data_IF_092270734713
#
_entry.id   IF_092270734713
#
_cell.length_a   1.000
_cell.length_b   1.000
_cell.length_c   1.000
_cell.angle_alpha   90.00
_cell.angle_beta   90.00
_cell.angle_gamma   90.00
#
_symmetry.space_group_name_H-M   'P 1'
#
loop_
_entity.id
_entity.type
_entity.pdbx_description
1 polymer ?
#
# COMPACT_ATOMS: atom_id res chain seq x y z
N UNK A 1 11.60 13.04 -13.11
CA UNK A 1 11.03 12.76 -11.72
C UNK A 1 10.13 13.94 -11.28
N UNK A 2 11.22 15.11 -10.32
CA UNK A 2 10.27 15.65 -9.65
C UNK A 2 9.41 16.44 -10.77
N UNK A 3 9.30 16.74 -11.97
CA UNK A 3 8.42 17.44 -12.71
C UNK A 3 7.08 16.46 -12.98
N UNK A 4 7.51 14.94 -13.10
CA UNK A 4 6.34 14.30 -13.14
C UNK A 4 5.56 14.33 -11.93
N UNK A 5 5.97 14.00 -10.74
CA UNK A 5 5.56 14.27 -9.62
C UNK A 5 4.62 15.28 -9.98
N UNK A 6 5.64 16.63 -10.11
CA UNK A 6 4.65 17.56 -10.06
C UNK A 6 3.29 18.02 -10.79
N UNK A 7 3.58 17.31 -11.60
CA UNK A 7 2.11 17.03 -13.05
C UNK A 7 1.50 16.62 -12.80
N UNK A 8 1.70 15.18 -11.76
CA UNK A 8 1.10 14.28 -11.81
C UNK A 8 -0.13 14.50 -10.38
N UNK A 9 0.72 15.68 -9.41
CA UNK A 9 -0.09 16.84 -8.16
C UNK A 9 -1.21 17.54 -8.55
N UNK A 10 -0.33 18.39 -9.99
CA UNK A 10 -1.38 19.46 -10.65
C UNK A 10 -2.53 18.59 -11.69
N UNK A 11 -2.36 17.51 -11.66
CA UNK A 11 -3.21 16.94 -12.78
C UNK A 11 -4.89 16.91 -11.97
N UNK A 12 -4.53 16.59 -10.96
CA UNK A 12 -6.19 16.67 -10.49
C UNK A 12 -6.27 17.15 -8.90
N UNK A 13 -7.76 17.48 -8.98
CA UNK A 13 -7.90 18.71 -7.77
C UNK A 13 -8.45 17.52 -6.85
N UNK A 14 -7.73 17.13 -5.56
CA UNK A 14 -7.33 16.73 -4.73
C UNK A 14 -7.93 17.64 -2.84
N UNK A 15 -8.05 16.96 -1.91
CA UNK A 15 -8.52 18.06 -1.03
C UNK A 15 -7.30 17.66 0.17
N UNK A 16 -6.78 16.72 -0.07
CA UNK A 16 -5.34 16.31 0.85
C UNK A 16 -4.38 15.48 -0.12
N UNK A 17 -3.27 15.84 -0.23
CA UNK A 17 -2.04 15.65 -1.13
C UNK A 17 -1.14 14.89 -0.09
N UNK A 18 -0.51 13.78 -0.12
CA UNK A 18 0.30 12.87 0.36
C UNK A 18 1.18 12.32 -0.83
N UNK A 19 2.05 12.73 -0.23
CA UNK A 19 3.42 11.87 -1.39
C UNK A 19 4.46 10.97 -0.80
N UNK A 20 4.73 10.03 -1.22
CA UNK A 20 5.60 9.03 -0.38
C UNK A 20 5.97 8.29 -0.87
N UNK A 21 7.36 7.41 -0.67
CA UNK A 21 8.04 6.90 -1.39
C UNK A 21 9.75 6.28 -1.10
N UNK A 22 10.82 5.73 -1.40
CA UNK A 22 12.05 6.06 -1.55
C UNK A 22 12.42 7.09 -3.03
N UNK A 23 13.12 8.59 -1.92
CA UNK A 23 13.33 9.22 -2.67
C UNK A 23 15.35 9.51 -3.01
N UNK A 24 15.86 8.71 -2.15
CA UNK A 24 17.01 8.19 -2.44
C UNK A 24 18.50 9.39 -2.09
N UNK A 25 17.71 10.23 -1.31
CA UNK A 25 18.14 11.24 -0.48
C UNK A 25 18.15 11.57 1.50
N UNK A 26 19.40 12.67 1.43
CA UNK A 26 19.71 12.56 2.84
C UNK A 26 19.71 14.27 2.45
N UNK A 27 18.11 14.34 3.34
CA UNK A 27 17.41 15.97 3.50
C UNK A 27 18.46 16.40 4.59
N UNK A 28 18.70 15.79 5.70
CA UNK A 28 19.81 16.39 6.23
C UNK A 28 18.81 17.22 7.72
N UNK A 29 19.96 17.95 8.65
CA UNK A 29 19.01 19.33 9.51
C UNK A 29 18.52 20.11 8.13
N UNK A 30 17.83 20.98 9.32
CA UNK A 30 17.43 22.13 8.49
C UNK A 30 18.13 23.17 8.84
N UNK A 31 18.27 23.82 7.20
CA UNK A 31 19.45 24.78 6.70
C UNK A 31 18.38 26.16 6.58
N UNK A 32 18.77 27.58 7.36
CA UNK A 32 18.25 28.70 7.58
C UNK A 32 16.54 28.39 8.00
N UNK A 33 15.93 28.97 6.81
CA UNK A 33 14.59 29.60 7.14
C UNK A 33 13.63 28.54 6.57
N UNK A 34 13.98 27.15 6.29
CA UNK A 34 13.27 26.26 5.32
C UNK A 34 12.03 25.72 6.35
N UNK A 35 11.20 25.81 6.43
CA UNK A 35 9.74 25.46 7.29
C UNK A 35 9.08 24.13 6.49
N UNK A 36 9.58 23.86 5.88
CA UNK A 36 8.53 22.51 5.32
C UNK A 36 9.69 21.37 5.37
N UNK A 37 11.01 21.45 6.47
CA UNK A 37 11.86 20.57 7.21
C UNK A 37 11.28 20.83 9.09
N UNK A 38 11.22 19.37 9.04
CA UNK A 38 10.87 19.53 10.66
C UNK A 38 12.36 19.70 11.50
N UNK A 39 12.50 20.35 12.66
CA UNK A 39 13.16 20.50 13.54
C UNK A 39 14.32 19.37 14.10
N UNK A 40 13.40 18.08 13.70
CA UNK A 40 13.85 16.46 14.34
C UNK A 40 14.95 16.08 13.29
N UNK A 41 15.17 16.65 12.09
CA UNK A 41 15.68 15.80 11.26
C UNK A 41 16.74 15.95 11.79
N UNK A 42 18.00 14.92 11.48
CA UNK A 42 19.73 15.55 11.43
C UNK A 42 20.13 14.78 10.30
N UNK A 43 21.48 14.79 10.54
CA UNK A 43 22.94 14.80 9.82
C UNK A 43 22.70 15.28 8.64
N UNK A 44 23.49 15.54 7.24
CA UNK A 44 24.20 16.51 6.50
C UNK A 44 23.38 15.98 5.25
N UNK A 45 23.13 17.07 4.90
CA UNK A 45 22.70 17.00 3.32
C UNK A 45 23.06 16.76 2.37
N UNK A 46 22.70 16.11 1.38
CA UNK A 46 23.37 16.03 0.65
C UNK A 46 23.32 16.50 -1.31
N UNK A 47 23.86 16.30 -2.05
CA UNK A 47 22.76 17.00 -3.39
C UNK A 47 21.64 16.75 -3.67
N UNK A 48 21.64 15.32 -3.62
CA UNK A 48 19.82 15.05 -3.53
C UNK A 48 18.97 15.82 -2.65
N UNK A 49 19.13 15.87 -1.41
CA UNK A 49 18.71 16.45 -0.04
C UNK A 49 18.38 17.54 -0.99
N UNK A 50 18.84 18.52 -1.33
CA UNK A 50 18.88 19.22 -1.55
C UNK A 50 18.27 19.89 -2.81
N UNK A 51 18.18 18.77 -3.80
CA UNK A 51 17.23 18.69 -4.73
C UNK A 51 15.79 18.80 -4.58
N UNK A 52 15.33 17.83 -3.41
CA UNK A 52 14.42 17.42 -2.03
C UNK A 52 14.13 18.13 -1.98
N UNK A 53 14.67 19.15 -0.92
CA UNK A 53 14.32 20.44 -0.31
C UNK A 53 13.48 21.52 -1.12
N UNK A 54 14.59 21.89 -2.29
CA UNK A 54 14.30 22.92 -3.49
C UNK A 54 12.64 22.51 -3.61
N UNK A 55 12.24 21.33 -4.31
CA UNK A 55 11.16 20.38 -4.74
C UNK A 55 9.68 20.78 -3.77
N UNK A 56 10.34 20.23 -2.47
CA UNK A 56 9.25 20.54 -1.50
C UNK A 56 9.30 22.12 -1.10
N UNK A 57 9.71 23.35 -1.28
CA UNK A 57 9.62 24.49 -1.11
C UNK A 57 8.84 24.84 -2.17
N UNK A 58 8.61 24.22 -3.24
CA UNK A 58 8.12 25.02 -4.66
C UNK A 58 6.59 24.06 -4.64
N UNK A 59 6.54 23.16 -4.16
CA UNK A 59 5.39 22.66 -3.92
C UNK A 59 4.67 22.65 -2.78
N UNK A 60 5.14 23.06 -1.61
CA UNK A 60 4.78 23.68 -0.65
C UNK A 60 4.42 22.47 0.33
N UNK A 61 5.55 21.45 0.08
CA UNK A 61 5.07 19.95 0.74
C UNK A 61 6.31 19.73 1.89
N UNK A 62 5.62 19.57 2.92
CA UNK A 62 6.03 18.97 4.75
C UNK A 62 6.34 18.14 4.61
N UNK A 63 7.93 17.73 4.85
CA UNK A 63 8.62 16.57 5.21
C UNK A 63 7.92 15.60 6.39
N UNK A 64 6.88 15.03 7.00
CA UNK A 64 6.37 14.37 8.10
C UNK A 64 7.23 13.84 9.21
N UNK A 65 8.16 12.98 8.60
CA UNK A 65 9.18 12.03 9.11
C UNK A 65 9.62 13.36 10.16
N UNK A 66 10.13 14.09 9.38
CA UNK A 66 11.08 15.38 10.16
C UNK A 66 10.29 16.09 11.26
N UNK A 67 8.74 15.98 11.94
CA UNK A 67 8.28 16.79 13.33
C UNK A 67 8.07 16.36 14.02
N UNK A 68 8.26 14.86 14.10
CA UNK A 68 8.22 14.23 14.89
C UNK A 68 9.18 13.86 15.63
N UNK A 69 9.61 14.22 17.25
CA UNK A 69 11.03 13.53 17.73
C UNK A 69 10.96 12.09 17.85
N UNK A 70 12.21 11.40 17.32
CA UNK A 70 12.27 9.97 17.57
C UNK A 70 13.72 9.86 17.78
N UNK A 71 14.23 8.55 18.88
CA UNK A 71 15.45 8.22 18.94
C UNK A 71 15.35 8.00 17.70
N UNK A 72 17.26 8.29 17.41
CA UNK A 72 17.96 8.21 16.74
C UNK A 72 18.10 6.49 15.70
N UNK A 73 18.16 5.56 16.69
CA UNK A 73 18.30 4.17 16.23
C UNK A 73 16.43 3.77 15.58
N UNK A 74 15.12 4.51 15.73
CA UNK A 74 13.89 4.38 15.25
C UNK A 74 14.00 4.92 13.93
N UNK A 75 15.05 5.90 13.48
CA UNK A 75 14.99 6.97 12.46
C UNK A 75 15.11 6.25 10.57
N UNK A 76 16.30 5.20 11.12
CA UNK A 76 16.59 4.76 9.76
C UNK A 76 15.54 4.49 8.85
N UNK A 77 15.50 3.79 7.91
CA UNK A 77 14.55 3.13 6.64
C UNK A 77 15.30 2.39 5.84
N UNK A 78 16.84 2.62 5.54
CA UNK A 78 17.49 1.89 5.19
C UNK A 78 19.07 1.02 5.58
N UNK A 79 19.11 0.06 5.29
CA UNK A 79 20.52 -0.40 5.61
C UNK A 79 21.17 -1.07 4.74
N UNK A 80 22.28 -0.66 4.60
CA UNK A 80 23.57 -1.04 3.51
C UNK A 80 23.43 -2.85 3.74
N UNK A 81 23.71 -3.59 2.63
CA UNK A 81 23.91 -4.74 2.82
C UNK A 81 24.71 -5.38 3.85
N UNK A 82 26.23 -5.26 4.37
CA UNK A 82 27.08 -5.40 5.67
C UNK A 82 26.46 -4.39 6.65
N UNK A 83 25.19 -3.88 6.98
CA UNK A 83 25.06 -3.18 7.96
C UNK A 83 25.51 -2.39 8.54
N UNK A 84 26.46 -1.42 7.98
CA UNK A 84 27.20 -0.90 8.44
C UNK A 84 26.46 0.41 8.25
N UNK A 85 26.28 0.95 7.32
CA UNK A 85 25.59 2.18 7.08
C UNK A 85 23.95 2.42 7.13
N UNK A 86 23.40 3.15 7.61
CA UNK A 86 22.00 3.03 7.84
C UNK A 86 21.61 5.07 7.60
N UNK A 87 20.69 5.03 6.54
CA UNK A 87 19.95 6.45 6.21
C UNK A 87 18.31 6.28 6.13
N UNK A 88 18.01 7.42 6.84
CA UNK A 88 16.95 7.74 6.32
C UNK A 88 16.54 8.01 5.00
N UNK A 89 16.10 7.60 4.01
CA UNK A 89 15.57 7.79 2.76
C UNK A 89 13.97 7.48 2.36
N UNK A 90 13.30 6.66 3.12
CA UNK A 90 11.70 6.60 2.53
C UNK A 90 10.79 7.61 3.44
N UNK A 91 10.21 8.19 2.92
CA UNK A 91 9.58 9.56 2.97
C UNK A 91 8.41 9.86 3.05
N UNK A 92 7.75 10.42 4.05
CA UNK A 92 5.93 10.96 3.80
C UNK A 92 6.13 12.41 3.47
N UNK A 93 5.69 12.80 2.64
CA UNK A 93 5.18 14.40 2.38
C UNK A 93 3.89 14.83 2.76
N UNK A 94 3.42 16.04 2.76
CA UNK A 94 2.10 16.61 2.22
C UNK A 94 1.90 18.02 2.29
N UNK A 95 1.22 18.58 2.26
CA UNK A 95 0.74 19.70 1.57
C UNK A 95 -0.08 20.36 2.99
N UNK A 96 -0.71 19.49 3.53
CA UNK A 96 -1.10 19.55 5.00
C UNK A 96 -0.69 18.99 6.55
N UNK A 97 0.64 19.47 7.44
CA UNK A 97 1.26 19.04 8.05
C UNK A 97 -0.08 18.46 9.43
N UNK A 98 -0.67 19.16 9.55
CA UNK A 98 -1.70 19.14 10.57
C UNK A 98 -2.73 17.34 10.14
N UNK A 99 -2.33 17.38 9.14
CA UNK A 99 -3.17 15.68 9.11
C UNK A 99 -2.81 15.07 9.25
N UNK A 100 -1.55 14.63 9.93
CA UNK A 100 -0.57 13.75 10.47
C UNK A 100 -0.30 14.30 11.79
N UNK A 101 -0.51 12.83 13.01
CA UNK A 101 -0.38 12.77 14.17
C UNK A 101 1.06 12.08 14.77
N UNK A 102 1.48 11.31 13.63
CA UNK A 102 2.75 10.39 13.60
C UNK A 102 3.06 10.10 12.63
N UNK A 103 4.57 9.76 12.36
CA UNK A 103 5.11 9.42 11.60
C UNK A 103 6.49 8.55 11.91
N UNK A 104 6.31 7.26 12.24
CA UNK A 104 7.56 6.09 12.83
C UNK A 104 7.56 4.64 11.66
N UNK A 105 9.16 4.50 11.93
CA UNK A 105 10.00 3.29 11.10
C UNK A 105 9.26 2.31 11.96
N UNK A 106 8.56 1.03 11.74
CA UNK A 106 7.98 0.25 12.25
C UNK A 106 9.73 -1.10 12.28
N UNK A 107 10.11 -0.99 13.73
CA UNK A 107 11.53 -2.08 13.56
C UNK A 107 10.90 -3.72 13.50
N UNK A 108 9.54 -3.80 14.19
CA UNK A 108 9.28 -5.45 14.68
C UNK A 108 8.78 -6.11 12.96
N UNK A 109 8.99 -5.34 12.33
CA UNK A 109 8.56 -6.31 10.66
C UNK A 109 9.26 -6.39 9.68
N UNK A 110 9.63 -7.72 9.75
CA UNK A 110 10.64 -8.47 8.86
C UNK A 110 9.83 -8.96 7.91
N UNK A 111 10.29 -8.18 6.77
CA UNK A 111 10.11 -8.24 5.03
C UNK A 111 11.27 -8.48 4.46
N UNK A 112 12.25 -8.75 5.38
CA UNK A 112 13.52 -9.56 4.08
C UNK A 112 14.12 -8.80 3.61
N UNK A 113 13.68 -6.81 3.54
CA UNK A 113 14.35 -6.70 2.61
C UNK A 113 15.42 -5.62 3.44
N UNK A 114 16.58 -5.00 2.84
CA UNK A 114 17.29 -3.40 3.51
C UNK A 114 16.55 -2.72 3.72
N UNK A 115 15.06 -2.07 2.99
CA UNK A 115 13.96 -1.45 3.68
C UNK A 115 13.30 -1.70 5.23
N UNK A 116 12.67 -1.09 5.73
CA UNK A 116 11.90 -1.01 7.04
C UNK A 116 10.51 0.04 6.51
N UNK A 117 9.70 -0.45 7.29
CA UNK A 117 8.59 -0.15 6.59
C UNK A 117 8.10 0.98 7.79
N UNK A 118 7.95 2.47 6.92
CA UNK A 118 7.13 3.56 7.37
C UNK A 118 5.70 3.86 7.59
N UNK A 119 5.25 4.26 8.87
CA UNK A 119 4.38 4.33 8.89
C UNK A 119 3.71 5.50 9.47
N UNK A 120 2.80 6.26 8.48
CA UNK A 120 2.18 7.58 8.94
C UNK A 120 0.99 7.58 9.42
N UNK A 121 0.53 7.99 10.68
CA UNK A 121 -1.14 8.05 11.44
C UNK A 121 -1.82 9.32 10.88
N UNK A 122 -2.73 9.40 10.35
CA UNK A 122 -3.61 10.20 9.55
C UNK A 122 -4.38 10.80 10.87
N UNK A 123 -5.43 11.69 10.40
CA UNK A 123 -6.11 12.00 11.16
C UNK A 123 -7.12 12.69 10.03
N UNK A 124 -8.55 11.94 9.25
CA UNK A 124 -9.14 12.67 8.88
C UNK A 124 -10.63 12.86 9.14
N UNK A 125 -10.91 13.98 9.49
CA UNK A 125 -12.56 14.00 9.55
C UNK A 125 -13.29 13.74 8.43
N UNK A 126 -13.85 12.63 8.23
CA UNK A 126 -14.65 12.15 7.26
C UNK A 126 -15.61 12.13 7.38
N UNK A 127 -16.83 12.57 7.99
CA UNK A 127 -18.49 12.88 8.12
C UNK A 127 -18.60 13.22 6.81
N UNK A 128 -18.33 13.34 6.00
CA UNK A 128 -19.02 13.67 4.35
C UNK A 128 -19.05 12.11 3.56
N UNK A 129 -17.17 12.17 3.51
CA UNK A 129 -16.85 10.51 2.66
C UNK A 129 -17.05 9.39 3.84
N UNK A 130 -17.26 9.33 4.98
CA UNK A 130 -18.14 8.03 5.55
C UNK A 130 -19.60 7.84 4.76
N UNK A 131 -20.34 9.09 5.06
CA UNK A 131 -21.68 8.42 4.22
C UNK A 131 -21.85 8.25 2.62
N UNK A 132 -20.82 8.60 2.21
CA UNK A 132 -20.41 7.85 0.34
C UNK A 132 -19.62 6.22 0.60
N UNK A 133 -18.40 6.30 1.60
CA UNK A 133 -17.85 4.50 1.84
C UNK A 133 -18.73 3.77 1.82
N UNK A 134 -19.20 3.91 2.91
CA UNK A 134 -19.89 2.92 3.86
C UNK A 134 -20.92 3.00 3.63
N UNK A 135 -21.86 3.50 2.24
CA UNK A 135 -23.03 3.40 2.00
C UNK A 135 -22.61 1.65 0.56
N UNK A 136 -21.28 1.57 0.25
CA UNK A 136 -21.13 0.49 -0.56
C UNK A 136 -20.79 -0.56 0.07
N UNK A 137 -20.48 -0.60 0.89
CA UNK A 137 -19.38 -2.06 1.47
C UNK A 137 -19.61 -2.80 2.09
N UNK A 138 -20.34 -2.25 3.20
CA UNK A 138 -21.53 -3.22 4.15
C UNK A 138 -22.48 -3.98 3.95
N UNK A 139 -23.59 -3.64 2.78
CA UNK A 139 -24.29 -4.23 2.62
C UNK A 139 -23.78 -5.42 1.82
N UNK A 140 -24.21 -6.76 2.63
CA UNK A 140 -24.47 -7.85 1.73
C UNK A 140 -25.60 -7.85 0.95
N UNK A 141 -24.87 -8.24 -0.60
CA UNK A 141 -25.82 -8.00 -1.91
C UNK A 141 -27.53 -9.16 -1.72
N UNK A 142 -28.58 -8.47 -1.58
CA UNK A 142 -29.37 -9.01 -1.51
C UNK A 142 -29.55 -10.31 -2.16
N UNK A 143 -28.46 -10.90 -3.10
CA UNK A 143 -28.59 -12.05 -3.83
C UNK A 143 -27.73 -13.22 -2.72
N UNK A 144 -27.04 -12.83 -1.80
CA UNK A 144 -26.51 -13.39 -0.76
C UNK A 144 -27.63 -14.01 0.45
N UNK A 145 -28.47 -13.61 0.36
CA UNK A 145 -29.46 -13.61 1.29
C UNK A 145 -30.16 -15.18 1.08
N UNK A 146 -30.37 -16.13 1.19
CA UNK A 146 -31.18 -17.11 0.88
C UNK A 146 -32.41 -17.30 1.27
N UNK A 147 -33.58 -17.17 0.42
CA UNK A 147 -34.93 -16.70 0.57
C UNK A 147 -35.14 -15.63 1.62
N UNK A 148 -35.18 -14.58 1.32
CA UNK A 148 -35.12 -13.20 1.53
C UNK A 148 -36.72 -13.10 2.54
N UNK A 149 -37.59 -13.83 2.19
CA UNK A 149 -38.81 -13.43 2.95
C UNK A 149 -39.07 -14.57 4.14
N UNK A 150 -37.99 -15.70 4.12
CA UNK A 150 -37.97 -16.67 5.62
C UNK A 150 -37.36 -15.97 6.98
N UNK A 151 -36.16 -15.56 5.94
CA UNK A 151 -35.14 -14.90 6.74
C UNK A 151 -35.56 -13.84 7.64
N UNK A 152 -36.46 -13.14 6.71
CA UNK A 152 -37.37 -11.35 7.69
C UNK A 152 -38.16 -12.35 7.98
N UNK A 153 -39.04 -13.18 8.32
CA UNK A 153 -40.09 -14.09 9.04
C UNK A 153 -39.27 -14.34 10.27
N UNK A 154 -38.30 -14.73 10.24
CA UNK A 154 -37.17 -15.65 11.22
C UNK A 154 -36.68 -14.74 12.34
N UNK A 155 -36.20 -13.78 12.01
CA UNK A 155 -35.77 -12.06 12.15
C UNK A 155 -37.03 -11.60 13.32
N UNK A 156 -38.21 -11.34 12.43
CA UNK A 156 -39.07 -11.10 13.23
C UNK A 156 -39.69 -11.88 14.33
N UNK A 157 -39.62 -13.23 14.20
CA UNK A 157 -40.16 -13.83 14.99
C UNK A 157 -39.19 -13.89 16.22
N UNK A 158 -37.63 -14.08 16.46
CA UNK A 158 -37.06 -13.68 16.93
C UNK A 158 -37.16 -12.21 17.82
N UNK A 159 -36.86 -10.84 16.90
CA UNK A 159 -36.79 -10.04 17.52
C UNK A 159 -38.36 -9.82 18.51
N UNK A 160 -39.48 -10.09 18.24
CA UNK A 160 -40.49 -10.22 19.06
C UNK A 160 -40.03 -10.88 20.34
N UNK A 161 -39.37 -12.02 20.95
CA UNK A 161 -38.60 -12.33 22.35
C UNK A 161 -37.78 -11.03 22.96
N UNK A 162 -37.26 -9.84 21.81
CA UNK A 162 -37.04 -8.73 22.68
C UNK A 162 -37.81 -8.04 23.44
N UNK A 163 -39.15 -7.69 23.16
CA UNK A 163 -39.98 -6.83 23.68
C UNK A 163 -39.87 -7.29 25.49
N UNK A 164 -39.52 -8.43 25.95
CA UNK A 164 -39.57 -8.67 27.39
C UNK A 164 -38.01 -8.31 28.14
N UNK A 165 -37.59 -7.36 27.23
CA UNK A 165 -36.45 -7.52 28.08
C UNK A 165 -36.36 -6.04 28.58
N UNK A 166 -36.37 -5.98 29.78
CA UNK A 166 -36.18 -4.42 30.70
C UNK A 166 -34.89 -3.66 30.57
N UNK A 167 -33.66 -4.23 30.46
CA UNK A 167 -32.36 -3.70 30.47
C UNK A 167 -31.88 -3.53 28.96
N UNK A 168 -31.10 -2.35 28.80
CA UNK A 168 -30.45 -2.14 27.56
C UNK A 168 -29.35 -2.98 26.97
N UNK A 169 -28.67 -3.26 27.78
CA UNK A 169 -27.73 -4.26 27.65
C UNK A 169 -28.19 -5.59 27.19
N UNK A 170 -29.24 -6.10 27.69
CA UNK A 170 -29.83 -7.42 27.69
C UNK A 170 -30.08 -7.46 26.45
N UNK A 171 -31.12 -6.53 25.56
CA UNK A 171 -31.37 -6.18 24.89
C UNK A 171 -30.65 -6.28 23.67
N UNK A 172 -29.64 -5.46 23.92
CA UNK A 172 -28.39 -5.30 22.76
C UNK A 172 -27.33 -6.58 22.77
N UNK A 173 -27.00 -7.33 23.78
CA UNK A 173 -26.62 -8.53 23.83
C UNK A 173 -27.63 -9.86 22.96
N UNK A 174 -28.95 -9.88 23.10
CA UNK A 174 -29.86 -10.31 22.79
C UNK A 174 -29.98 -10.27 21.14
N UNK A 175 -30.02 -8.60 20.61
CA UNK A 175 -30.30 -8.23 19.58
C UNK A 175 -29.10 -8.86 18.59
N UNK A 176 -27.78 -8.69 19.09
CA UNK A 176 -26.44 -9.01 18.46
C UNK A 176 -26.54 -10.47 18.50
N UNK A 177 -27.28 -11.74 19.25
CA UNK A 177 -27.08 -12.90 19.04
C UNK A 177 -27.94 -13.15 18.16
N UNK A 178 -29.13 -12.99 18.55
CA UNK A 178 -30.41 -12.89 17.01
C UNK A 178 -29.87 -13.25 15.62
N UNK A 179 -29.05 -11.72 15.95
CA UNK A 179 -28.91 -11.48 14.09
C UNK A 179 -27.64 -12.15 13.69
N UNK A 180 -26.71 -12.76 14.51
CA UNK A 180 -25.43 -13.70 14.21
C UNK A 180 -26.34 -14.91 14.11
N UNK A 181 -26.83 -15.15 14.78
CA UNK A 181 -27.67 -16.40 14.84
C UNK A 181 -28.55 -17.28 13.04
N UNK A 182 -28.90 -16.26 12.91
CA UNK A 182 -30.03 -16.09 11.56
C UNK A 182 -29.27 -15.18 10.62
N UNK A 183 -28.38 -14.41 10.54
CA UNK A 183 -27.84 -14.12 9.53
C UNK A 183 -26.69 -15.36 9.42
N UNK A 184 -26.32 -16.03 10.29
CA UNK A 184 -25.38 -17.56 9.90
C UNK A 184 -25.93 -18.92 9.45
N UNK A 185 -27.78 -18.73 9.01
CA UNK A 185 -28.43 -19.79 8.00
C UNK A 185 -29.13 -19.14 6.92
N UNK A 186 -28.92 -17.89 6.80
CA UNK A 186 -29.22 -16.96 5.62
C UNK A 186 -28.31 -16.80 4.57
N UNK A 187 -27.79 -15.98 4.81
CA UNK A 187 -26.37 -15.29 4.63
C UNK A 187 -25.02 -16.28 4.25
N UNK A 188 -24.75 -16.56 2.50
CA UNK A 188 -23.82 -17.43 2.48
C UNK A 188 -22.47 -16.63 3.08
N UNK A 189 -21.95 -17.73 3.95
CA UNK A 189 -20.64 -17.48 4.73
C UNK A 189 -19.88 -17.02 3.51
N UNK A 190 -19.21 -15.56 4.32
CA UNK A 190 -18.18 -14.38 3.47
C UNK A 190 -17.24 -15.89 3.16
N UNK A 191 -17.54 -15.54 1.45
CA UNK A 191 -16.51 -16.26 0.61
C UNK A 191 -14.57 -16.19 1.44
N UNK A 192 -14.45 -17.28 2.05
CA UNK A 192 -13.45 -17.17 2.50
C UNK A 192 -12.18 -16.48 1.70
N UNK A 193 -11.09 -16.01 1.62
CA UNK A 193 -10.51 -15.04 0.94
C UNK A 193 -9.38 -15.80 0.17
N UNK A 194 -9.22 -16.38 -0.77
CA UNK A 194 -8.85 -17.64 -1.11
C UNK A 194 -7.20 -17.19 -1.39
N UNK A 195 -6.43 -18.15 -0.20
CA UNK A 195 -5.30 -17.73 0.00
C UNK A 195 -4.43 -17.71 -1.55
N UNK A 196 -3.35 -16.40 -1.41
CA UNK A 196 -3.03 -16.41 -2.72
C UNK A 196 -1.55 -17.28 -2.52
N UNK A 197 -1.28 -17.46 -1.03
CA UNK A 197 -0.01 -18.27 -0.66
C UNK A 197 -0.16 -19.48 -0.73
N UNK A 198 0.29 -20.46 -1.22
CA UNK A 198 0.71 -21.85 -0.55
C UNK A 198 0.77 -22.46 0.78
N UNK A 199 0.73 -23.30 1.73
CA UNK A 199 1.47 -23.27 2.82
C UNK A 199 2.77 -23.23 3.16
N UNK A 200 3.35 -24.28 2.30
CA UNK A 200 4.99 -24.39 2.15
C UNK A 200 5.77 -22.77 2.22
N UNK A 201 5.34 -21.94 1.20
CA UNK A 201 5.14 -20.36 1.55
C UNK A 201 5.49 -19.44 2.39
N UNK A 202 3.82 -20.04 3.22
CA UNK A 202 3.50 -19.21 4.31
C UNK A 202 4.67 -19.98 5.95
N UNK A 203 5.18 -21.09 5.53
CA UNK A 203 5.46 -21.35 6.61
C UNK A 203 7.14 -21.10 6.34
N UNK A 204 7.71 -21.27 5.24
CA UNK A 204 9.20 -20.65 5.16
C UNK A 204 9.09 -18.73 5.57
N UNK A 205 7.86 -18.20 5.32
CA UNK A 205 7.57 -16.69 5.73
C UNK A 205 7.88 -16.88 7.68
N UNK A 206 7.49 -18.36 8.09
CA UNK A 206 6.99 -18.26 9.52
C UNK A 206 8.83 -18.86 10.10
N UNK A 207 8.88 -19.61 9.55
CA UNK A 207 10.75 -19.65 9.84
C UNK A 207 11.26 -18.64 9.61
N UNK A 208 11.24 -17.92 8.69
CA UNK A 208 12.37 -16.36 8.67
C UNK A 208 11.70 -15.54 9.81
N UNK A 209 10.58 -15.69 10.34
CA UNK A 209 9.99 -14.80 11.29
C UNK A 209 10.58 -15.20 12.85
N UNK A 210 10.57 -16.46 12.79
CA UNK A 210 11.69 -16.86 13.91
C UNK A 210 13.36 -16.77 14.32
N UNK A 211 13.88 -16.70 12.91
CA UNK A 211 15.29 -16.50 12.71
C UNK A 211 16.02 -15.39 13.54
N UNK A 212 16.91 -15.27 14.48
CA UNK A 212 17.72 -14.73 15.03
C UNK A 212 18.60 -14.38 14.52
N UNK A 213 19.43 -13.31 13.98
CA UNK A 213 20.34 -13.07 13.30
C UNK A 213 21.86 -12.99 14.36
N UNK A 214 22.64 -13.58 14.95
CA UNK A 214 23.83 -13.70 15.56
C UNK A 214 24.96 -13.69 14.88
N UNK A 215 25.57 -14.82 14.02
CA UNK A 215 26.03 -15.49 13.38
C UNK A 215 26.09 -14.67 11.79
N UNK A 216 27.24 -14.39 11.50
CA UNK A 216 27.89 -14.40 9.97
C UNK A 216 26.67 -15.64 8.69
N UNK A 217 27.09 -16.49 9.42
CA UNK A 217 26.68 -17.98 9.21
C UNK A 217 24.50 -18.11 8.78
N UNK A 218 24.56 -17.42 9.95
CA UNK A 218 22.91 -17.22 10.08
C UNK A 218 22.11 -16.01 8.77
N UNK A 219 23.22 -14.82 8.71
CA UNK A 219 23.22 -13.81 7.73
C UNK A 219 22.52 -14.13 6.40
N UNK A 220 24.02 -15.30 6.04
CA UNK A 220 23.99 -15.98 4.97
C UNK A 220 22.95 -16.64 4.14
N UNK A 221 22.47 -17.95 5.51
CA UNK A 221 21.40 -18.69 5.35
C UNK A 221 20.08 -17.63 5.81
N UNK A 222 19.91 -16.85 5.78
CA UNK A 222 18.53 -15.50 6.15
C UNK A 222 18.31 -15.03 4.80
N UNK A 223 19.77 -14.62 3.94
CA UNK A 223 19.40 -14.15 2.18
C UNK A 223 19.24 -15.01 1.52
N UNK A 224 19.35 -16.56 1.80
CA UNK A 224 18.97 -17.78 1.18
C UNK A 224 17.81 -17.79 1.01
N UNK A 225 17.14 -17.82 2.41
CA UNK A 225 16.13 -18.19 2.66
C UNK A 225 14.73 -17.34 2.34
N UNK A 226 15.59 -15.50 2.08
CA UNK A 226 14.31 -14.52 1.71
C UNK A 226 14.41 -15.00 -0.15
N UNK A 227 15.77 -15.22 -0.63
CA UNK A 227 15.54 -15.64 -2.09
C UNK A 227 14.29 -16.98 -2.23
N UNK A 228 14.26 -17.83 -1.59
CA UNK A 228 13.48 -19.07 -1.90
C UNK A 228 12.51 -18.66 -1.25
N UNK A 229 11.98 -17.93 -0.76
CA UNK A 229 10.29 -17.53 -0.40
C UNK A 229 10.76 -16.37 -1.77
N UNK A 230 10.92 -15.16 -1.75
CA UNK A 230 11.00 -14.64 -2.75
C UNK A 230 10.35 -15.10 -4.19
N UNK A 231 10.94 -16.16 -5.07
CA UNK A 231 10.84 -17.16 -5.76
C UNK A 231 9.66 -17.78 -5.65
N UNK A 232 9.41 -19.00 -4.51
CA UNK A 232 7.83 -19.22 -3.90
C UNK A 232 6.55 -18.54 -3.94
N UNK A 233 6.92 -17.07 -3.22
CA UNK A 233 6.22 -15.78 -3.67
C UNK A 233 5.26 -15.59 -5.38
N UNK A 234 6.63 -15.70 -6.11
CA UNK A 234 6.10 -15.09 -7.47
C UNK A 234 5.37 -16.19 -8.35
N UNK A 235 5.64 -17.68 -7.41
CA UNK A 235 4.97 -18.69 -8.11
C UNK A 235 3.78 -18.73 -7.64
N UNK A 236 3.68 -18.94 -7.03
CA UNK A 236 2.40 -18.70 -6.28
C UNK A 236 1.64 -17.72 -6.50
N UNK A 237 1.60 -16.71 -6.58
CA UNK A 237 0.80 -15.43 -6.99
C UNK A 237 0.51 -15.96 -9.16
N UNK A 238 1.77 -16.00 -9.84
CA UNK A 238 1.41 -16.56 -10.94
C UNK A 238 0.24 -17.80 -11.18
N UNK A 239 0.73 -19.20 -9.84
CA UNK A 239 -0.07 -20.04 -10.17
C UNK A 239 -1.80 -19.64 -9.88
N UNK A 240 -2.11 -18.60 -8.67
CA UNK A 240 -3.26 -18.12 -8.20
C UNK A 240 -3.86 -17.61 -9.48
N UNK A 241 -3.44 -16.37 -10.09
CA UNK A 241 -3.72 -15.45 -11.25
C UNK A 241 -4.12 -16.70 -12.43
N UNK A 242 -3.18 -17.64 -12.69
CA UNK A 242 -3.29 -18.22 -13.81
C UNK A 242 -4.70 -19.24 -13.73
N UNK A 243 -4.79 -19.64 -12.34
CA UNK A 243 -5.69 -20.23 -11.79
C UNK A 243 -7.04 -19.52 -12.12
N UNK A 244 -7.35 -18.32 -11.20
CA UNK A 244 -8.06 -17.47 -11.60
C UNK A 244 -8.97 -17.01 -13.28
N UNK A 245 -7.88 -17.27 -14.08
CA UNK A 245 -7.97 -16.83 -15.71
C UNK A 245 -8.45 -18.37 -16.15
N UNK A 246 -7.96 -19.45 -15.66
CA UNK A 246 -8.72 -20.62 -16.06
C UNK A 246 -9.92 -20.95 -15.55
N UNK A 247 -10.53 -20.51 -14.56
CA UNK A 247 -11.59 -20.41 -13.85
C UNK A 247 -12.89 -19.87 -14.94
N UNK A 248 -12.54 -18.30 -14.81
CA UNK A 248 -13.16 -17.62 -16.01
C UNK A 248 -13.18 -18.06 -16.67
N UNK A 249 -12.43 -18.43 -18.29
CA UNK A 249 -12.52 -19.17 -18.48
C UNK A 249 -13.71 -20.60 -18.61
N UNK A 250 -13.50 -21.16 -18.39
CA UNK A 250 -14.39 -22.28 -17.70
C UNK A 250 -15.95 -22.15 -17.60
N UNK A 251 -16.12 -20.84 -16.70
CA UNK A 251 -17.37 -20.52 -16.25
C UNK A 251 -18.21 -19.74 -17.55
N UNK A 252 -17.56 -19.72 -18.75
CA UNK A 252 -17.78 -18.74 -19.93
C UNK A 252 -17.85 -17.60 -19.75
N UNK A 253 -17.19 -17.03 -18.73
CA UNK A 253 -17.50 -15.82 -18.32
C UNK A 253 -16.42 -15.06 -18.98
N UNK A 254 -16.88 -14.02 -20.34
CA UNK A 254 -16.20 -13.41 -21.02
C UNK A 254 -15.21 -12.17 -20.32
N UNK A 255 -13.85 -12.16 -21.43
CA UNK A 255 -12.44 -11.69 -20.68
C UNK A 255 -13.07 -10.34 -20.02
N UNK A 256 -13.97 -9.77 -20.42
CA UNK A 256 -14.43 -8.31 -19.66
C UNK A 256 -15.17 -8.55 -18.44
N UNK A 257 -15.53 -9.80 -17.80
CA UNK A 257 -15.92 -9.82 -16.80
C UNK A 257 -15.16 -10.30 -15.70
N UNK A 258 -13.70 -11.16 -16.11
CA UNK A 258 -12.91 -11.50 -15.64
C UNK A 258 -11.69 -10.52 -15.38
N UNK A 259 -12.05 -9.37 -16.08
CA UNK A 259 -10.61 -7.64 -15.84
C UNK A 259 -11.64 -7.24 -14.84
N UNK A 260 -12.83 -7.37 -15.19
CA UNK A 260 -13.76 -6.54 -13.92
C UNK A 260 -13.71 -6.81 -12.68
N UNK A 261 -13.88 -8.12 -12.44
CA UNK A 261 -13.47 -8.62 -11.02
C UNK A 261 -11.66 -8.50 -10.44
N UNK A 262 -10.95 -8.53 -11.17
CA UNK A 262 -9.40 -8.30 -11.40
C UNK A 262 -9.43 -6.90 -10.86
N UNK A 263 -9.85 -5.76 -11.62
CA UNK A 263 -9.93 -4.20 -11.82
C UNK A 263 -11.06 -3.53 -10.65
N UNK A 264 -12.28 -4.23 -10.40
CA UNK A 264 -12.38 -4.10 -8.93
C UNK A 264 -11.48 -4.01 -7.95
N UNK A 265 -10.02 -4.31 -8.36
CA UNK A 265 -9.00 -4.22 -6.97
C UNK A 265 -7.65 -3.65 -7.63
N UNK A 266 -7.93 -3.00 -9.27
CA UNK A 266 -6.97 -2.25 -9.76
C UNK A 266 -7.69 -1.09 -10.35
N UNK A 267 -6.88 0.31 -10.02
CA UNK A 267 -7.72 1.08 -11.13
C UNK A 267 -7.38 0.73 -12.42
N UNK A 268 -8.02 0.74 -13.67
CA UNK A 268 -7.63 1.29 -14.91
C UNK A 268 -7.74 2.23 -15.42
N UNK A 269 -6.54 2.61 -16.52
CA UNK A 269 -6.19 3.85 -17.20
C UNK A 269 -7.17 4.11 -17.85
N UNK A 270 -8.18 4.34 -17.97
CA UNK A 270 -9.44 4.61 -18.88
C UNK A 270 -9.22 5.83 -19.91
N UNK A 271 -8.33 6.45 -19.98
CA UNK A 271 -7.54 7.71 -20.52
C UNK A 271 -6.52 8.73 -20.49
N UNK A 272 -5.70 8.36 -21.74
CA UNK A 272 -4.27 8.97 -21.57
C UNK A 272 -4.09 10.05 -22.45
N UNK A 273 -3.68 11.42 -21.64
CA UNK A 273 -3.51 12.56 -22.10
C UNK A 273 -2.05 12.47 -22.65
N UNK A 274 -1.70 12.60 -24.44
CA UNK A 274 -0.86 12.69 -25.07
C UNK A 274 0.18 13.84 -25.12
N UNK A 275 1.30 14.01 -25.57
CA UNK A 275 2.09 15.47 -25.40
C UNK A 275 1.88 16.58 -26.15
N UNK A 276 0.60 15.98 -26.67
CA UNK A 276 0.58 17.44 -27.82
C UNK A 276 -1.30 17.48 -27.49
N UNK A 277 -1.36 17.39 -25.62
CA UNK A 277 -2.82 17.63 -25.16
C UNK A 277 -3.92 16.89 -25.71
N UNK A 278 -3.62 15.76 -26.80
CA UNK A 278 -4.96 15.24 -26.93
C UNK A 278 -5.22 14.17 -25.82
N UNK A 279 -6.34 14.14 -25.65
CA UNK A 279 -7.18 12.43 -25.09
C UNK A 279 -6.99 11.21 -25.42
N UNK A 280 -6.83 9.97 -25.32
CA UNK A 280 -6.89 9.19 -26.03
C UNK A 280 -7.53 8.05 -25.09
N UNK A 281 -8.50 7.83 -25.14
CA UNK A 281 -9.67 6.74 -25.05
C UNK A 281 -9.85 5.60 -24.85
N UNK A 282 -9.32 4.78 -25.74
CA UNK A 282 -9.56 3.61 -26.56
C UNK A 282 -8.40 2.76 -26.15
N UNK A 283 -8.21 1.36 -25.85
CA UNK A 283 -7.53 0.96 -25.11
C UNK A 283 -5.93 0.76 -26.11
N UNK A 284 -6.57 0.34 -27.43
CA UNK A 284 -5.29 -0.36 -28.54
C UNK A 284 -4.71 1.13 -28.72
N UNK A 285 -5.08 2.68 -28.47
CA UNK A 285 -4.19 3.13 -28.73
C UNK A 285 -3.80 4.08 -27.28
N UNK A 286 -4.61 3.93 -26.28
CA UNK A 286 -3.70 3.83 -24.99
C UNK A 286 -2.43 3.19 -24.67
N UNK A 287 -2.01 1.77 -25.12
CA UNK A 287 -1.59 0.72 -24.91
C UNK A 287 -0.26 1.02 -26.03
N UNK A 288 -0.35 1.39 -27.27
CA UNK A 288 0.47 2.12 -28.78
C UNK A 288 1.45 3.38 -27.70
N UNK A 289 0.44 4.18 -27.14
CA UNK A 289 1.25 5.13 -26.74
C UNK A 289 1.88 4.82 -25.68
N UNK A 290 1.98 4.03 -24.66
CA UNK A 290 2.47 3.28 -23.50
C UNK A 290 3.36 2.65 -24.12
N UNK A 291 3.46 1.96 -24.83
CA UNK A 291 4.94 1.27 -25.60
C UNK A 291 5.61 2.05 -26.33
N UNK A 292 5.25 3.07 -26.92
CA UNK A 292 6.11 3.98 -27.93
C UNK A 292 7.17 4.74 -26.45
N UNK A 293 6.04 4.91 -25.58
CA UNK A 293 6.78 5.87 -24.37
C UNK A 293 7.94 4.77 -23.55
N UNK A 294 7.59 4.13 -23.62
CA UNK A 294 8.63 2.77 -22.39
C UNK A 294 10.10 2.28 -23.60
N UNK A 295 8.99 1.90 -24.84
CA UNK A 295 10.35 1.86 -26.05
C UNK A 295 11.13 2.99 -25.69
N UNK A 296 10.85 4.13 -26.26
CA UNK A 296 11.48 5.25 -26.22
C UNK A 296 12.31 5.21 -25.05
N UNK A 297 11.97 5.09 -23.68
CA UNK A 297 12.35 5.69 -22.43
C UNK A 297 13.69 4.54 -21.91
N UNK A 298 13.26 3.33 -22.39
CA UNK A 298 15.04 2.10 -22.37
C UNK A 298 15.43 2.04 -23.73
N UNK A 299 15.53 2.40 -25.05
CA UNK A 299 16.14 2.53 -25.99
C UNK A 299 17.35 3.23 -25.69
N UNK A 300 17.38 4.83 -25.15
CA UNK A 300 17.94 5.98 -24.48
C UNK A 300 18.78 5.62 -24.06
N UNK A 301 19.26 4.62 -23.35
CA UNK A 301 20.38 4.47 -22.30
C UNK A 301 21.12 3.03 -22.93
N UNK A 302 21.36 2.18 -24.06
CA UNK A 302 22.22 1.88 -24.80
C UNK A 302 23.91 1.91 -24.64
N UNK A 303 24.29 3.24 -23.92
CA UNK A 303 25.93 3.32 -23.59
C UNK A 303 25.93 2.28 -22.52
N UNK A 304 26.79 1.68 -22.65
CA UNK A 304 27.30 0.86 -21.55
C UNK A 304 28.61 1.38 -20.38
N UNK A 305 28.20 2.17 -19.06
CA UNK A 305 28.20 2.01 -18.51
C UNK A 305 29.21 1.06 -17.73
N UNK A 306 30.40 1.05 -17.32
CA UNK A 306 31.39 -0.13 -16.60
C UNK A 306 31.05 -0.33 -15.41
N UNK A 307 30.92 -1.58 -15.13
CA UNK A 307 31.14 -1.99 -13.84
C UNK A 307 30.82 -1.74 -12.56
N UNK A 308 29.13 -2.67 -12.05
CA UNK A 308 28.57 -2.39 -10.99
C UNK A 308 29.48 -3.19 -9.63
N UNK A 309 30.22 -2.60 -9.29
CA UNK A 309 30.54 -2.95 -7.91
C UNK A 309 30.47 -1.80 -6.72
N UNK A 310 30.01 -0.52 -7.04
CA UNK A 310 28.91 0.43 -6.09
C UNK A 310 28.10 0.69 -5.65
N UNK A 311 26.87 0.33 -4.78
CA UNK A 311 25.83 0.78 -4.44
C UNK A 311 25.50 2.18 -4.07
N UNK A 312 25.15 2.77 -5.35
CA UNK A 312 24.86 4.16 -5.07
C UNK A 312 23.97 5.16 -3.70
N UNK A 313 23.66 4.23 -2.78
CA UNK A 313 22.80 4.32 -1.82
C UNK A 313 23.66 4.24 -0.47
N UNK A 314 24.83 3.35 -0.69
CA UNK A 314 25.72 3.38 0.26
C UNK A 314 26.98 4.22 0.33
N UNK A 315 27.20 4.98 -0.81
CA UNK A 315 28.80 6.12 -1.16
C UNK A 315 27.77 7.28 -0.90
N UNK A 316 26.29 7.16 -0.34
CA UNK A 316 26.18 8.98 -0.02
C UNK A 316 26.67 9.68 1.46
N UNK A 317 28.11 9.84 0.98
CA UNK A 317 28.90 10.73 1.88
C UNK A 317 28.70 12.24 1.81
#
# INVERSE_FOLDING_TARGET
MYEDISRAMHSSKTHYTVLMGDFNAKLGTREGGELKVGKFEVGQRNRRGQQLADFMEKEGLFMINSFFQKRPHRKWTWSSPNGSTKNEIDFIMTTRRQLFSDVSVIARVKNGSDHRMVRGTLNLNVKLERSRLMKSTHRPPRALIQNPETFQLELRNRFQCLEDCNAVDDINDKLVETVHAVGAKFCKTRRRRTQKLSDHTLNLMAVRREMRLQSSTDLTAYRQLNRQISKCMRRDLRKFNTAGIKEAIERNQGSKVFARDLSARKSQLSKLKTECGSIVSKAPEILSKIERFYGQLYTSSLEPHASVSNDPRASLT
#
